data_IF_136392905278
#
_entry.id   IF_136392905278
#
_cell.length_a   1.000
_cell.length_b   1.000
_cell.length_c   1.000
_cell.angle_alpha   90.00
_cell.angle_beta   90.00
_cell.angle_gamma   90.00
#
_symmetry.space_group_name_H-M   'P 1'
#
loop_
_entity.id
_entity.type
_entity.pdbx_description
1 polymer ?
#
# COMPACT_ATOMS: atom_id res chain seq x y z
N UNK A 1 20.25 -63.15 -21.11
CA UNK A 1 19.46 -63.48 -22.60
C UNK A 1 18.19 -63.55 -22.51
N UNK A 2 17.42 -63.16 -23.46
CA UNK A 2 16.04 -63.28 -24.06
C UNK A 2 16.02 -63.46 -25.34
N UNK A 3 16.06 -65.23 -25.19
CA UNK A 3 16.01 -65.80 -26.64
C UNK A 3 14.88 -65.30 -27.65
N UNK A 4 14.75 -64.51 -28.86
CA UNK A 4 13.87 -64.17 -29.73
C UNK A 4 13.50 -65.25 -30.31
N UNK A 5 14.46 -65.81 -31.06
CA UNK A 5 14.38 -66.77 -32.34
C UNK A 5 15.39 -68.34 -32.19
N UNK A 6 14.60 -69.58 -32.21
CA UNK A 6 15.54 -70.31 -32.38
C UNK A 6 15.30 -71.13 -33.72
N UNK A 7 15.72 -71.38 -34.50
CA UNK A 7 15.85 -71.99 -36.25
C UNK A 7 16.67 -72.90 -36.47
N UNK A 8 16.15 -74.31 -36.98
CA UNK A 8 17.07 -75.42 -37.18
C UNK A 8 17.37 -74.81 -38.39
N UNK A 9 18.91 -75.02 -38.36
CA UNK A 9 20.08 -75.29 -39.51
C UNK A 9 20.58 -76.25 -40.54
N UNK A 10 20.34 -77.26 -39.88
CA UNK A 10 20.88 -78.64 -39.72
C UNK A 10 20.24 -79.42 -38.65
N UNK A 11 19.83 -80.38 -39.08
CA UNK A 11 19.34 -81.96 -38.74
C UNK A 11 19.61 -81.71 -37.15
N UNK A 12 20.79 -81.50 -36.66
CA UNK A 12 21.37 -81.24 -35.30
C UNK A 12 21.76 -79.98 -34.75
N UNK A 13 21.86 -78.78 -35.76
CA UNK A 13 22.14 -77.54 -35.54
C UNK A 13 21.30 -76.50 -35.52
N UNK A 14 20.86 -75.94 -34.62
CA UNK A 14 20.19 -74.60 -34.42
C UNK A 14 20.70 -73.32 -34.36
N UNK A 15 20.22 -72.47 -34.76
CA UNK A 15 20.98 -70.69 -34.50
C UNK A 15 19.86 -70.31 -33.81
N UNK A 16 20.37 -69.76 -32.29
CA UNK A 16 19.47 -69.06 -31.67
C UNK A 16 19.93 -67.86 -31.83
N UNK A 17 19.05 -66.70 -31.52
CA UNK A 17 18.71 -65.40 -31.42
C UNK A 17 18.54 -64.68 -30.28
N UNK A 18 19.08 -64.18 -29.68
CA UNK A 18 18.99 -63.38 -28.61
C UNK A 18 19.39 -62.07 -27.99
N UNK A 19 18.87 -61.71 -27.40
CA UNK A 19 19.07 -60.10 -26.70
C UNK A 19 20.03 -60.08 -25.50
N UNK A 20 20.72 -59.30 -25.17
CA UNK A 20 22.00 -59.20 -24.02
C UNK A 20 20.36 -58.17 -23.55
N UNK A 21 19.91 -59.33 -21.78
CA UNK A 21 19.56 -58.60 -21.00
C UNK A 21 20.03 -58.27 -19.36
N UNK A 22 20.29 -56.96 -19.58
CA UNK A 22 21.17 -56.24 -18.69
C UNK A 22 20.29 -55.58 -17.89
N UNK A 23 20.47 -56.06 -16.27
CA UNK A 23 19.30 -56.23 -15.26
C UNK A 23 19.27 -54.70 -14.75
N UNK A 24 20.52 -54.15 -15.19
CA UNK A 24 20.34 -52.66 -14.39
C UNK A 24 20.24 -51.55 -15.30
N UNK A 25 19.64 -51.93 -16.54
CA UNK A 25 18.37 -51.35 -17.46
C UNK A 25 17.49 -50.98 -16.61
N UNK A 26 16.65 -51.78 -16.33
CA UNK A 26 15.51 -51.52 -15.49
C UNK A 26 15.55 -51.05 -13.95
N UNK A 27 16.66 -51.18 -13.73
CA UNK A 27 17.11 -50.59 -12.06
C UNK A 27 17.09 -49.52 -12.70
N UNK A 28 17.77 -48.96 -13.49
CA UNK A 28 18.21 -47.71 -13.06
C UNK A 28 16.74 -46.76 -13.97
N UNK A 29 15.71 -47.48 -14.76
CA UNK A 29 14.69 -47.13 -15.01
C UNK A 29 12.88 -47.05 -13.73
N UNK A 30 13.51 -48.14 -12.78
CA UNK A 30 12.58 -48.58 -11.57
C UNK A 30 12.44 -47.86 -10.18
N UNK A 31 14.63 -47.37 -10.26
CA UNK A 31 15.06 -46.63 -9.24
C UNK A 31 15.39 -45.25 -9.49
N UNK A 32 15.00 -44.68 -10.98
CA UNK A 32 14.99 -43.30 -11.21
C UNK A 32 14.58 -42.77 -10.57
N UNK A 33 15.67 -41.42 -9.98
CA UNK A 33 15.60 -40.47 -9.28
C UNK A 33 13.78 -39.46 -9.13
N UNK A 34 13.36 -39.70 -8.31
CA UNK A 34 11.92 -39.14 -8.11
C UNK A 34 12.25 -37.65 -8.76
N UNK A 35 11.71 -37.58 -10.03
CA UNK A 35 11.96 -36.43 -10.53
C UNK A 35 10.86 -35.57 -9.96
N UNK A 36 11.62 -34.12 -9.69
CA UNK A 36 11.25 -33.35 -8.32
C UNK A 36 9.84 -33.00 -8.89
N UNK A 37 9.02 -32.92 -7.85
CA UNK A 37 7.48 -32.89 -8.22
C UNK A 37 7.84 -31.58 -8.94
N UNK A 38 6.90 -31.86 -10.14
CA UNK A 38 6.58 -30.50 -11.32
C UNK A 38 5.75 -29.61 -10.26
N UNK A 39 6.43 -28.52 -9.97
CA UNK A 39 5.27 -27.51 -9.44
C UNK A 39 3.95 -26.90 -11.00
N UNK A 40 2.89 -27.84 -10.76
CA UNK A 40 1.75 -27.83 -11.57
C UNK A 40 1.09 -26.82 -12.01
N UNK A 41 1.02 -26.00 -11.20
CA UNK A 41 0.52 -24.58 -11.36
C UNK A 41 1.13 -23.14 -9.71
N UNK A 42 1.26 -22.33 -10.34
CA UNK A 42 1.49 -21.29 -9.79
C UNK A 42 0.11 -20.30 -9.62
N UNK A 43 -0.60 -21.02 -10.55
CA UNK A 43 -2.22 -20.66 -10.54
C UNK A 43 -2.71 -20.36 -9.09
N UNK A 44 -2.47 -21.40 -8.09
CA UNK A 44 -3.17 -20.72 -6.70
C UNK A 44 -2.37 -20.07 -5.43
N UNK A 45 -0.99 -19.22 -6.05
CA UNK A 45 -0.40 -19.00 -4.93
C UNK A 45 -0.74 -17.71 -4.52
N UNK A 46 -1.38 -17.70 -3.31
CA UNK A 46 -1.72 -16.37 -2.71
C UNK A 46 -1.08 -15.47 -2.68
N UNK A 47 -1.10 -14.29 -3.13
CA UNK A 47 0.15 -13.17 -2.74
C UNK A 47 0.26 -12.74 -1.30
N UNK A 48 0.96 -12.37 -0.91
CA UNK A 48 1.95 -11.75 0.34
C UNK A 48 1.29 -10.27 0.51
N UNK A 49 0.67 -9.75 1.41
CA UNK A 49 0.29 -8.06 1.71
C UNK A 49 1.30 -7.50 1.52
N UNK A 50 1.06 -6.36 1.57
CA UNK A 50 2.25 -5.23 1.15
C UNK A 50 2.99 -5.20 2.11
N UNK A 51 4.39 -4.66 1.86
CA UNK A 51 4.97 -3.72 3.18
C UNK A 51 4.99 -2.79 3.28
N UNK A 52 5.77 -2.20 4.31
CA UNK A 52 6.27 -0.97 4.69
C UNK A 52 5.05 0.14 4.63
N UNK A 53 4.04 -0.46 5.03
CA UNK A 53 3.08 0.49 5.23
C UNK A 53 2.91 1.74 5.99
N UNK A 54 2.89 2.87 5.48
CA UNK A 54 3.20 3.79 6.65
C UNK A 54 1.84 5.08 6.04
N UNK A 55 1.58 5.96 7.25
CA UNK A 55 0.82 7.06 7.09
C UNK A 55 1.38 8.46 7.62
N UNK A 56 0.89 9.42 6.89
CA UNK A 56 1.69 10.67 6.92
C UNK A 56 -0.18 11.56 6.93
N UNK A 57 0.10 12.64 8.00
CA UNK A 57 -0.75 13.97 7.71
C UNK A 57 -0.31 14.85 7.55
N UNK A 58 -1.36 15.47 6.30
CA UNK A 58 -1.19 16.51 6.29
C UNK A 58 -1.69 17.88 5.82
N UNK A 59 -2.23 18.93 5.71
CA UNK A 59 -2.90 19.78 5.73
C UNK A 59 -3.28 20.22 4.53
N UNK A 60 -4.23 20.11 4.02
CA UNK A 60 -4.23 20.91 2.13
C UNK A 60 -5.21 21.92 2.14
N UNK A 61 -5.16 22.82 1.28
CA UNK A 61 -6.51 23.81 1.40
C UNK A 61 -7.45 23.16 -0.22
N UNK A 62 -8.65 22.95 -0.04
CA UNK A 62 -9.64 22.07 -0.79
C UNK A 62 -10.69 23.34 -0.42
N UNK A 63 -11.58 24.05 -1.66
CA UNK A 63 -12.23 24.81 -1.53
C UNK A 63 -12.44 26.34 -0.65
N UNK A 64 -11.37 26.72 -0.69
CA UNK A 64 -10.51 28.09 -0.01
C UNK A 64 -10.44 27.52 2.10
N UNK A 65 -10.20 26.20 2.16
CA UNK A 65 -10.64 25.65 3.53
C UNK A 65 -9.68 25.43 4.02
N UNK A 66 -8.51 25.23 4.71
CA UNK A 66 -8.03 24.13 5.06
C UNK A 66 -8.04 23.12 6.40
N UNK A 67 -8.08 21.72 5.29
CA UNK A 67 -8.56 20.17 5.46
C UNK A 67 -7.40 19.24 5.75
N UNK A 68 -7.61 18.66 6.66
CA UNK A 68 -6.77 17.64 6.87
C UNK A 68 -6.84 16.40 5.96
N UNK A 69 -5.60 15.68 5.93
CA UNK A 69 -5.80 14.71 4.46
C UNK A 69 -4.59 13.70 5.45
N UNK A 70 -5.16 12.10 5.43
CA UNK A 70 -4.08 11.25 5.35
C UNK A 70 -3.77 10.38 4.06
N UNK A 71 -2.34 10.53 4.12
CA UNK A 71 -1.92 9.67 3.13
C UNK A 71 -1.18 8.40 3.70
N UNK A 72 -1.82 7.44 3.23
CA UNK A 72 -1.61 5.92 3.03
C UNK A 72 -0.72 5.41 1.68
N UNK A 73 0.51 5.29 2.13
CA UNK A 73 1.49 4.88 1.14
C UNK A 73 2.12 3.15 1.81
N UNK A 74 2.59 2.07 1.00
CA UNK A 74 3.30 1.08 1.21
C UNK A 74 4.27 0.47 -0.18
N UNK A 75 5.21 -0.65 -0.42
CA UNK A 75 5.61 -1.20 -1.11
C UNK A 75 4.70 -1.86 -2.35
N UNK A 76 5.46 -1.36 -3.16
CA UNK A 76 4.73 -2.03 -4.61
C UNK A 76 5.21 -3.44 -4.66
N UNK A 77 4.35 -4.22 -4.87
CA UNK A 77 4.23 -5.87 -4.73
C UNK A 77 4.08 -6.55 -6.21
N UNK A 78 5.77 -7.00 -6.75
CA UNK A 78 5.62 -7.74 -8.60
C UNK A 78 4.32 -8.52 -8.62
N UNK A 79 3.48 -8.79 -9.69
CA UNK A 79 2.52 -9.36 -9.87
C UNK A 79 1.16 -8.86 -9.47
N UNK A 80 1.08 -8.21 -8.39
CA UNK A 80 -0.04 -7.70 -7.82
C UNK A 80 -0.69 -6.60 -8.89
N UNK A 81 -1.96 -6.56 -8.68
CA UNK A 81 -2.63 -5.25 -10.17
C UNK A 81 -3.42 -4.36 -9.17
N UNK A 82 -4.24 -4.92 -8.01
CA UNK A 82 -4.55 -4.61 -7.31
C UNK A 82 -4.52 -4.11 -5.83
N UNK A 83 -4.70 -3.33 -4.71
CA UNK A 83 -4.71 -3.29 -3.51
C UNK A 83 -6.19 -2.95 -2.89
N UNK A 84 -6.52 -3.89 -1.83
CA UNK A 84 -7.79 -3.51 -1.24
C UNK A 84 -7.00 -2.67 0.39
N UNK A 85 -7.80 -1.38 0.07
CA UNK A 85 -7.70 -0.78 1.76
C UNK A 85 -8.83 -0.90 2.44
N UNK A 86 -8.90 -1.16 3.92
CA UNK A 86 -10.27 -1.19 4.53
C UNK A 86 -9.38 0.01 5.77
N UNK A 87 -10.18 0.41 5.91
CA UNK A 87 -10.05 1.92 7.19
C UNK A 87 -11.15 1.81 8.09
N UNK A 88 -10.77 2.58 9.17
CA UNK A 88 -12.39 2.94 9.90
C UNK A 88 -11.27 3.63 11.20
N UNK A 89 -12.40 5.07 11.39
CA UNK A 89 -12.47 5.96 12.04
C UNK A 89 -13.02 5.38 13.72
N UNK A 90 -11.93 5.52 14.79
CA UNK A 90 -12.22 4.68 15.88
C UNK A 90 -12.96 3.48 16.10
N UNK A 91 -13.99 3.23 16.40
CA UNK A 91 -14.91 2.04 16.52
C UNK A 91 -15.47 1.66 15.61
N UNK A 92 -15.53 2.45 14.48
CA UNK A 92 -16.62 2.68 13.72
C UNK A 92 -16.26 1.54 12.39
N UNK A 93 -17.44 1.36 11.49
CA UNK A 93 -17.18 0.71 10.42
C UNK A 93 -16.29 0.30 9.83
N UNK A 94 -15.58 -0.64 9.54
CA UNK A 94 -14.80 -0.58 8.19
C UNK A 94 -14.95 0.03 6.62
N UNK A 95 -14.55 0.70 6.02
CA UNK A 95 -14.85 1.13 4.74
C UNK A 95 -13.85 0.61 4.07
N UNK A 96 -14.09 0.03 2.99
CA UNK A 96 -13.36 -1.00 1.68
C UNK A 96 -13.25 -0.23 0.35
N UNK A 97 -11.83 0.16 -0.09
CA UNK A 97 -11.76 1.02 -0.97
C UNK A 97 -10.78 -0.17 -2.12
N UNK A 98 -10.38 0.28 -3.11
CA UNK A 98 -10.04 -0.84 -4.07
C UNK A 98 -9.14 0.22 -4.87
N UNK A 99 -7.58 0.25 -5.32
CA UNK A 99 -6.58 0.65 -5.49
C UNK A 99 -5.52 0.41 -6.35
N UNK A 100 -5.43 0.86 -7.25
CA UNK A 100 -4.27 -0.08 -8.15
C UNK A 100 -3.20 0.67 -8.12
N UNK A 101 -2.84 2.08 -7.70
CA UNK A 101 -1.56 2.06 -6.78
C UNK A 101 -1.34 1.91 -5.41
N UNK A 102 0.20 2.44 -5.19
CA UNK A 102 0.76 1.84 -3.70
C UNK A 102 0.17 2.87 -3.31
N UNK A 103 -0.44 3.62 -2.87
CA UNK A 103 -0.95 4.82 -2.28
C UNK A 103 -2.58 5.18 -1.79
N UNK A 104 -2.91 5.92 -1.06
CA UNK A 104 -4.50 5.66 -0.86
C UNK A 104 -4.61 7.43 0.05
N UNK A 105 -5.71 7.72 -0.07
CA UNK A 105 -5.88 9.34 0.33
C UNK A 105 -6.95 9.04 1.16
N UNK A 106 -7.23 9.70 2.37
CA UNK A 106 -8.19 10.06 3.17
C UNK A 106 -8.10 11.36 3.23
N UNK A 107 -8.97 11.93 2.58
CA UNK A 107 -9.47 13.79 2.40
C UNK A 107 -10.48 13.78 4.12
N UNK A 108 -10.16 14.88 4.55
CA UNK A 108 -11.18 15.56 5.50
C UNK A 108 -10.77 14.34 6.79
N UNK A 109 -9.89 13.82 6.83
CA UNK A 109 -9.81 13.40 7.99
C UNK A 109 -9.97 14.11 9.58
N UNK A 110 -10.62 13.00 10.34
CA UNK A 110 -11.20 13.47 11.90
C UNK A 110 -10.49 13.76 12.61
N UNK A 111 -10.21 14.49 13.82
CA UNK A 111 -8.77 14.04 14.84
C UNK A 111 -9.35 12.61 15.77
N UNK A 112 -8.29 11.81 15.35
CA UNK A 112 -8.08 10.59 16.75
C UNK A 112 -7.54 9.43 15.90
N UNK A 113 -8.15 7.96 16.25
CA UNK A 113 -7.35 6.81 15.84
C UNK A 113 -8.04 6.39 14.66
N UNK A 114 -7.46 6.22 13.38
CA UNK A 114 -7.84 5.53 12.08
C UNK A 114 -6.88 3.94 12.34
N UNK A 115 -7.48 2.76 11.93
CA UNK A 115 -7.49 1.84 12.09
C UNK A 115 -7.16 1.44 10.28
N UNK A 116 -6.31 1.07 9.62
CA UNK A 116 -5.86 0.57 8.29
C UNK A 116 -5.25 -0.71 8.09
N UNK A 117 -6.23 -1.74 6.80
CA UNK A 117 -5.34 -2.86 6.65
C UNK A 117 -5.15 -2.53 5.06
N UNK A 118 -4.19 -3.13 4.38
CA UNK A 118 -3.79 -3.12 2.87
C UNK A 118 -3.76 -4.58 2.57
N UNK A 119 -4.51 -5.43 1.61
CA UNK A 119 -4.43 -6.07 1.63
C UNK A 119 -3.94 -6.29 -0.11
N UNK A 120 -3.42 -7.15 -1.07
CA UNK A 120 -3.13 -6.97 -2.50
C UNK A 120 -3.94 -8.48 -2.95
N UNK A 121 -4.44 -7.97 -4.58
CA UNK A 121 -5.06 -8.38 -5.48
C UNK A 121 -3.54 -9.24 -6.66
N UNK A 122 -3.44 -10.83 -6.54
CA UNK A 122 -2.67 -11.07 -7.75
C UNK A 122 -3.58 -10.99 -9.10
N UNK A 123 -2.77 -11.13 -10.04
CA UNK A 123 -3.46 -11.20 -11.50
C UNK A 123 -4.72 -12.19 -12.00
N UNK A 124 -5.02 -13.31 -10.89
CA UNK A 124 -6.34 -13.97 -10.85
C UNK A 124 -7.34 -13.45 -10.39
N UNK A 125 -7.44 -11.99 -9.58
CA UNK A 125 -8.41 -11.14 -8.74
C UNK A 125 -8.44 -12.09 -7.52
N UNK A 126 -7.42 -12.84 -6.79
CA UNK A 126 -7.52 -13.86 -5.43
C UNK A 126 -6.71 -12.56 -4.51
N UNK A 127 -7.36 -12.34 -3.33
CA UNK A 127 -7.06 -11.65 -2.18
C UNK A 127 -5.85 -12.51 -1.46
N UNK A 128 -4.95 -11.64 -0.73
CA UNK A 128 -3.34 -12.20 -0.12
C UNK A 128 -4.70 -12.38 1.40
N UNK A 129 -4.01 -13.65 1.78
CA UNK A 129 -5.17 -14.12 3.10
C UNK A 129 -4.96 -13.53 4.63
N UNK A 130 -3.86 -12.73 4.17
CA UNK A 130 -3.24 -11.51 5.70
C UNK A 130 -3.56 -9.92 5.29
N UNK A 131 -3.60 -9.42 5.28
CA UNK A 131 -3.48 -7.44 5.25
C UNK A 131 -2.13 -7.39 5.77
N UNK A 132 -1.75 -6.22 5.80
CA UNK A 132 -0.51 -5.34 6.50
C UNK A 132 -1.49 -4.16 7.33
N UNK A 133 -1.22 -3.92 8.58
CA UNK A 133 -2.13 -3.53 8.97
C UNK A 133 -1.44 -2.11 10.11
N UNK A 134 -1.89 -1.22 10.26
CA UNK A 134 -1.22 0.07 11.00
C UNK A 134 -2.04 0.67 11.89
N UNK A 135 -2.18 1.03 12.65
CA UNK A 135 -2.92 2.13 13.58
C UNK A 135 -2.09 3.44 13.49
N UNK A 136 -3.05 4.44 13.41
CA UNK A 136 -2.35 6.21 12.88
C UNK A 136 -3.57 6.55 13.65
N UNK A 137 -2.92 7.83 14.55
CA UNK A 137 -3.43 9.01 15.36
C UNK A 137 -3.43 10.47 14.23
N UNK A 138 -4.21 10.96 13.28
CA UNK A 138 -4.46 11.75 12.84
C UNK A 138 -4.83 12.66 14.45
N UNK A 139 -3.99 13.72 14.58
CA UNK A 139 -4.01 15.01 14.98
C UNK A 139 -4.18 16.46 14.80
N UNK A 140 -4.52 16.41 13.39
CA UNK A 140 -4.82 17.70 12.75
C UNK A 140 -4.03 18.54 13.17
N UNK A 141 -4.26 19.93 12.61
CA UNK A 141 -2.98 20.84 12.61
C UNK A 141 -3.26 21.54 14.50
N UNK A 142 -2.17 21.08 14.72
CA UNK A 142 -2.29 21.13 16.88
C UNK A 142 -1.23 22.83 16.96
N UNK A 143 -0.08 23.68 15.93
CA UNK A 143 0.40 23.83 16.22
C UNK A 143 -0.34 25.49 15.52
N UNK A 144 -0.60 26.35 16.39
CA UNK A 144 -1.27 27.70 16.48
C UNK A 144 -0.81 28.56 15.65
N UNK A 145 -1.19 29.29 15.02
CA UNK A 145 -1.06 30.48 13.78
C UNK A 145 0.07 31.41 13.97
N UNK A 146 1.03 31.62 13.33
CA UNK A 146 1.93 32.79 13.63
C UNK A 146 1.25 33.97 14.37
N UNK A 147 1.80 35.02 14.98
CA UNK A 147 1.92 35.94 14.79
C UNK A 147 1.53 37.10 13.96
N UNK A 148 0.53 38.10 13.55
CA UNK A 148 1.17 39.19 12.71
C UNK A 148 1.98 39.75 12.51
N UNK A 149 2.85 40.05 11.65
CA UNK A 149 4.28 40.42 10.93
C UNK A 149 4.22 42.07 10.77
N UNK A 150 4.94 42.73 11.35
CA UNK A 150 4.69 43.98 10.17
C UNK A 150 3.80 45.36 10.61
N UNK A 151 3.23 44.78 12.10
CA UNK A 151 1.57 45.58 12.03
C UNK A 151 2.74 46.81 12.49
N UNK A 152 1.68 47.75 11.66
CA UNK A 152 1.72 49.00 11.64
C UNK A 152 0.19 50.25 11.20
N UNK A 153 0.65 51.25 11.87
CA UNK A 153 -0.75 52.28 12.12
C UNK A 153 0.11 53.47 11.12
N UNK A 154 -0.77 54.22 10.24
CA UNK A 154 -0.74 54.73 9.32
C UNK A 154 -2.01 55.84 9.71
N UNK A 155 -1.81 56.99 9.65
CA UNK A 155 -2.69 58.06 10.28
C UNK A 155 -3.02 58.32 8.55
N UNK A 156 -4.01 58.64 8.52
CA UNK A 156 -5.14 58.97 6.96
C UNK A 156 -5.48 60.39 7.52
N UNK A 157 -6.00 60.73 8.62
CA UNK A 157 -6.94 62.00 9.18
C UNK A 157 -7.28 61.75 10.71
N UNK A 158 -7.28 62.91 11.07
CA UNK A 158 -7.96 62.95 12.55
C UNK A 158 -8.48 62.38 12.88
N UNK A 159 -9.20 61.29 12.25
CA UNK A 159 -10.66 60.14 12.78
C UNK A 159 -10.22 58.86 11.85
N UNK A 160 -9.49 58.61 11.13
CA UNK A 160 -9.30 57.66 10.15
C UNK A 160 -7.53 57.15 10.47
N UNK A 161 -7.57 55.72 10.78
CA UNK A 161 -6.14 55.56 10.59
C UNK A 161 -6.04 54.12 9.67
N UNK A 162 -5.13 53.96 8.95
CA UNK A 162 -5.06 52.46 8.64
C UNK A 162 -3.66 51.42 9.01
N UNK A 163 -3.98 50.10 9.32
CA UNK A 163 -3.63 49.12 9.82
C UNK A 163 -3.19 48.37 8.56
N UNK A 164 -1.51 48.22 8.34
CA UNK A 164 -1.07 47.53 7.88
C UNK A 164 -0.24 46.10 8.58
N UNK A 165 -0.23 45.19 7.58
CA UNK A 165 0.79 44.21 8.15
C UNK A 165 1.17 43.12 7.42
N UNK A 166 1.70 42.51 7.41
CA UNK A 166 2.45 41.49 5.95
C UNK A 166 1.46 40.27 6.55
N UNK A 167 0.83 39.86 4.87
CA UNK A 167 -0.15 38.41 4.71
C UNK A 167 0.38 37.19 5.57
N UNK A 168 -0.66 36.42 6.14
CA UNK A 168 -0.28 35.37 6.95
C UNK A 168 -0.07 34.68 5.81
N UNK A 169 1.19 33.47 6.16
CA UNK A 169 1.34 32.45 5.25
C UNK A 169 0.75 31.04 5.36
N UNK A 170 0.35 30.71 7.23
CA UNK A 170 -0.41 29.49 7.41
C UNK A 170 -1.24 29.25 6.90
N UNK A 171 -1.72 28.22 6.50
CA UNK A 171 -2.49 27.32 5.23
C UNK A 171 -3.93 27.62 5.80
N UNK A 172 -4.02 27.52 7.13
CA UNK A 172 -5.29 27.28 7.80
C UNK A 172 -6.05 28.94 8.05
N UNK A 173 -5.05 30.08 7.80
CA UNK A 173 -5.40 31.42 7.78
C UNK A 173 -5.52 32.10 6.54
N UNK A 174 -4.78 31.72 5.70
CA UNK A 174 -5.05 32.03 4.45
C UNK A 174 -6.33 31.71 3.63
N UNK A 175 -6.80 30.30 4.12
CA UNK A 175 -7.75 29.37 3.68
C UNK A 175 -8.94 29.06 4.49
N UNK A 176 -9.84 30.26 4.51
CA UNK A 176 -11.02 29.89 5.31
C UNK A 176 -10.65 30.72 6.83
N UNK A 177 -9.40 31.21 7.26
CA UNK A 177 -9.18 32.08 8.57
C UNK A 177 -9.27 33.18 8.86
N UNK A 178 -9.07 34.10 9.55
CA UNK A 178 -9.29 35.36 9.77
C UNK A 178 -8.52 36.01 10.57
N UNK A 179 -7.81 37.03 10.54
CA UNK A 179 -7.07 38.07 11.29
C UNK A 179 -7.88 39.05 11.89
N UNK A 180 -8.05 38.95 13.43
CA UNK A 180 -9.21 39.98 14.17
C UNK A 180 -8.52 40.96 14.57
N UNK A 181 -8.69 42.24 14.33
CA UNK A 181 -8.30 43.54 14.69
C UNK A 181 -8.98 44.00 16.01
N UNK A 182 -8.27 44.34 17.07
CA UNK A 182 -9.11 44.68 18.45
C UNK A 182 -8.84 45.78 18.69
N UNK A 183 -9.20 46.93 19.28
CA UNK A 183 -8.88 48.23 19.15
C UNK A 183 -9.29 48.22 21.10
N UNK A 184 -8.68 49.56 21.70
CA UNK A 184 -9.24 49.66 23.28
C UNK A 184 -8.42 50.75 23.64
N UNK A 185 -9.20 51.72 24.17
CA UNK A 185 -8.62 53.12 24.65
C UNK A 185 -7.77 52.90 25.71
N UNK A 186 -7.82 51.94 25.67
CA UNK A 186 -6.60 51.77 27.46
C UNK A 186 -5.13 51.28 27.29
N UNK A 187 -4.40 51.83 27.75
CA UNK A 187 -2.95 51.56 27.10
C UNK A 187 -2.35 50.32 27.19
N UNK A 188 -3.17 49.35 28.16
CA UNK A 188 -2.83 48.20 28.39
C UNK A 188 -3.58 46.89 27.80
N UNK A 189 -4.78 47.38 26.65
CA UNK A 189 -5.50 46.84 25.49
C UNK A 189 -6.29 45.65 26.62
N UNK A 190 -6.70 45.50 27.78
CA UNK A 190 -7.73 45.32 28.37
C UNK A 190 -9.54 45.30 28.33
#
# INVERSE_FOLDING_TARGET
FRVITVEETDSINYTITALSYINEKYAFIEDGEALPARNVSILNELTNPPSGLTAVETIVPINNQAVSKIVISWQPINGVIEYQVNYRYENGNFVSEKVSRPDFEILNSQLGTYEIQVFSYNVQAQLSATSTDLTFEAVGKTALPQDVTNLRIEPISDQFVRLRFDKATDVDVVHGGNVVVRASNIADGT
#
